data_IF_253344268395
#
_entry.id   IF_253344268395
#
_cell.length_a   1.000
_cell.length_b   1.000
_cell.length_c   1.000
_cell.angle_alpha   90.00
_cell.angle_beta   90.00
_cell.angle_gamma   90.00
#
_symmetry.space_group_name_H-M   'P 1'
#
loop_
_entity.id
_entity.type
_entity.pdbx_description
1 polymer ?
#
# COMPACT_ATOMS: atom_id res chain seq x y z
N UNK A 1 10.65 -30.66 14.73
CA UNK A 1 9.96 -30.18 12.98
C UNK A 1 8.35 -29.79 12.66
N UNK A 2 8.60 -28.99 11.80
CA UNK A 2 6.92 -28.73 11.60
C UNK A 2 6.54 -29.65 10.75
N UNK A 3 5.10 -29.47 10.79
CA UNK A 3 4.61 -30.82 10.27
C UNK A 3 3.64 -29.60 9.67
N UNK A 4 3.77 -29.90 8.24
CA UNK A 4 2.84 -29.12 7.09
C UNK A 4 1.81 -29.48 7.05
N UNK A 5 1.38 -31.10 6.87
CA UNK A 5 0.36 -31.73 6.33
C UNK A 5 -0.97 -31.38 8.19
N UNK A 6 -0.03 -31.41 9.09
CA UNK A 6 -1.31 -30.73 10.41
C UNK A 6 -1.54 -29.57 10.02
N UNK A 7 -0.55 -28.40 9.87
CA UNK A 7 -0.53 -27.21 9.69
C UNK A 7 -1.91 -26.82 8.43
N UNK A 8 -1.97 -27.48 7.47
CA UNK A 8 -2.53 -27.28 5.97
C UNK A 8 -3.99 -27.81 6.24
N UNK A 9 -3.94 -28.57 7.02
CA UNK A 9 -5.60 -29.42 7.71
C UNK A 9 -6.42 -28.34 8.74
N UNK A 10 -5.49 -27.25 9.05
CA UNK A 10 -6.52 -26.42 10.03
C UNK A 10 -7.37 -25.62 9.27
N UNK A 11 -8.73 -24.79 9.97
CA UNK A 11 -9.24 -23.80 9.00
C UNK A 11 -8.65 -22.54 8.19
N UNK A 12 -9.30 -22.21 7.30
CA UNK A 12 -8.78 -21.07 6.45
C UNK A 12 -8.53 -20.02 7.35
N UNK A 13 -9.34 -19.30 8.44
CA UNK A 13 -9.52 -18.24 8.76
C UNK A 13 -7.95 -18.18 9.78
N UNK A 14 -7.33 -19.44 10.47
CA UNK A 14 -6.73 -19.40 11.49
C UNK A 14 -4.90 -19.63 10.40
N UNK A 15 -4.94 -20.03 9.19
CA UNK A 15 -4.05 -19.82 8.56
C UNK A 15 -3.72 -18.83 7.87
N UNK A 16 -4.98 -17.89 7.37
CA UNK A 16 -5.29 -16.67 7.70
C UNK A 16 -4.23 -15.56 8.12
N UNK A 17 -4.82 -15.86 9.35
CA UNK A 17 -4.06 -15.30 10.75
C UNK A 17 -2.71 -15.20 10.64
N UNK A 18 -2.26 -16.49 10.57
CA UNK A 18 -0.62 -17.13 10.73
C UNK A 18 -0.12 -16.07 9.44
N UNK A 19 -0.68 -16.46 7.79
CA UNK A 19 0.10 -15.68 6.84
C UNK A 19 0.16 -14.38 7.32
N UNK A 20 -0.86 -13.57 7.72
CA UNK A 20 -0.69 -12.13 7.70
C UNK A 20 0.64 -11.61 8.91
N UNK A 21 1.13 -12.75 9.55
CA UNK A 21 2.19 -12.41 10.87
C UNK A 21 3.28 -12.50 9.70
N UNK A 22 3.10 -13.98 9.09
CA UNK A 22 4.56 -13.99 8.17
C UNK A 22 5.14 -12.98 7.07
N UNK A 23 3.74 -11.89 6.77
CA UNK A 23 4.11 -10.99 6.01
C UNK A 23 4.90 -10.98 5.13
N UNK A 24 4.57 -12.11 3.80
CA UNK A 24 5.82 -12.21 3.09
C UNK A 24 7.07 -12.99 3.14
N UNK A 25 7.13 -13.05 4.70
CA UNK A 25 8.96 -13.63 5.05
C UNK A 25 8.64 -15.19 4.66
N UNK A 26 9.07 -15.93 3.83
CA UNK A 26 9.13 -17.00 3.63
C UNK A 26 10.52 -18.18 3.71
N UNK A 27 11.53 -17.13 3.85
CA UNK A 27 12.77 -17.83 3.98
C UNK A 27 13.34 -16.52 5.34
N UNK A 28 14.22 -17.36 6.02
CA UNK A 28 15.10 -16.53 6.86
C UNK A 28 16.09 -16.10 6.76
N UNK A 29 16.53 -15.51 5.98
CA UNK A 29 16.68 -14.28 5.16
C UNK A 29 16.13 -12.76 5.38
N UNK A 30 16.99 -12.24 6.40
CA UNK A 30 16.28 -10.27 6.22
C UNK A 30 17.93 -9.84 6.12
N UNK A 31 17.79 -8.92 4.93
CA UNK A 31 19.10 -7.83 4.84
C UNK A 31 18.75 -6.99 5.73
N UNK A 32 17.63 -6.50 6.49
CA UNK A 32 17.92 -5.24 7.40
C UNK A 32 18.32 -5.35 8.72
N UNK A 33 18.27 -6.76 9.35
CA UNK A 33 18.30 -7.40 10.62
C UNK A 33 19.96 -7.05 10.81
N UNK A 34 19.82 -6.27 11.60
CA UNK A 34 20.72 -5.14 12.63
C UNK A 34 21.78 -5.57 13.66
N UNK A 35 20.80 -6.78 13.67
CA UNK A 35 21.19 -7.97 14.70
C UNK A 35 22.35 -8.54 14.17
N UNK A 36 23.30 -8.82 15.05
CA UNK A 36 24.51 -9.47 14.38
C UNK A 36 24.26 -11.28 14.94
N UNK A 37 22.69 -11.74 14.88
CA UNK A 37 22.52 -13.25 14.28
C UNK A 37 22.61 -12.76 12.92
N UNK A 38 24.04 -13.28 13.06
CA UNK A 38 24.85 -13.35 11.65
C UNK A 38 23.86 -14.48 10.83
N UNK A 39 23.60 -14.74 9.36
CA UNK A 39 23.33 -16.04 8.82
C UNK A 39 24.26 -16.88 8.91
N UNK A 40 24.19 -17.52 10.31
CA UNK A 40 25.41 -18.40 10.05
C UNK A 40 24.66 -19.54 10.03
N UNK A 41 24.52 -19.64 8.90
CA UNK A 41 24.53 -20.73 7.74
C UNK A 41 25.72 -21.27 8.28
N UNK A 42 26.00 -22.21 8.95
CA UNK A 42 27.53 -22.92 9.86
C UNK A 42 28.30 -23.06 8.70
N UNK A 43 29.13 -22.04 8.31
CA UNK A 43 30.49 -21.81 7.21
C UNK A 43 30.89 -23.17 7.32
N UNK A 44 31.24 -24.35 8.07
CA UNK A 44 31.55 -25.58 8.07
C UNK A 44 30.66 -26.78 6.61
N UNK A 45 30.08 -26.43 6.40
CA UNK A 45 29.40 -26.69 5.38
C UNK A 45 29.22 -26.42 3.96
N UNK A 46 29.75 -25.70 3.29
CA UNK A 46 29.93 -24.90 2.40
C UNK A 46 30.50 -25.73 1.14
N UNK A 47 30.22 -26.68 1.51
CA UNK A 47 30.97 -27.90 0.48
C UNK A 47 30.26 -28.37 -0.71
N UNK A 48 30.49 -27.74 -1.76
CA UNK A 48 30.51 -28.13 -3.11
C UNK A 48 28.88 -28.15 -3.68
N UNK A 49 28.44 -26.96 -3.52
CA UNK A 49 27.58 -26.76 -4.22
C UNK A 49 27.68 -27.01 -6.02
N UNK A 50 26.90 -27.48 -6.95
CA UNK A 50 27.17 -27.80 -7.93
C UNK A 50 27.78 -25.76 -8.47
N UNK A 51 28.74 -25.69 -8.74
CA UNK A 51 29.06 -23.96 -9.02
C UNK A 51 28.81 -23.61 -10.26
N UNK A 52 28.52 -23.99 -11.43
CA UNK A 52 28.01 -23.93 -12.67
C UNK A 52 26.37 -23.89 -12.15
N UNK A 53 25.82 -24.16 -11.99
CA UNK A 53 24.13 -24.38 -11.72
C UNK A 53 23.65 -22.98 -10.68
N UNK A 54 24.74 -23.34 -9.56
CA UNK A 54 24.39 -21.67 -9.27
C UNK A 54 24.78 -20.48 -9.47
N UNK A 55 26.10 -20.53 -10.42
CA UNK A 55 26.08 -19.23 -11.52
C UNK A 55 25.05 -18.52 -12.22
N UNK A 56 24.40 -20.13 -12.88
CA UNK A 56 23.65 -19.52 -14.26
C UNK A 56 22.62 -18.94 -13.50
N UNK A 57 21.90 -19.65 -12.09
CA UNK A 57 20.66 -19.05 -11.57
C UNK A 57 21.39 -17.41 -11.02
N UNK A 58 22.46 -17.50 -10.10
CA UNK A 58 22.76 -16.46 -10.23
C UNK A 58 22.89 -15.01 -11.33
N UNK A 59 23.10 -15.18 -11.93
CA UNK A 59 23.30 -14.71 -13.49
C UNK A 59 21.14 -14.30 -13.94
N UNK A 60 20.24 -15.23 -13.66
CA UNK A 60 19.29 -15.20 -13.99
C UNK A 60 18.62 -14.16 -13.36
N UNK A 61 18.97 -14.37 -11.83
CA UNK A 61 18.34 -13.04 -10.66
C UNK A 61 19.06 -11.75 -10.28
N UNK A 62 20.08 -11.77 -11.44
CA UNK A 62 21.14 -10.47 -11.08
C UNK A 62 20.26 -9.56 -10.43
N UNK A 63 19.69 -8.65 -11.47
CA UNK A 63 19.11 -7.91 -11.47
C UNK A 63 17.93 -7.49 -10.18
N UNK A 64 17.66 -8.52 -9.56
CA UNK A 64 16.72 -8.68 -8.07
C UNK A 64 17.29 -8.70 -7.21
N UNK A 65 18.90 -9.43 -7.00
CA UNK A 65 19.71 -10.10 -6.04
C UNK A 65 20.80 -9.21 -5.59
N UNK A 66 21.48 -8.86 -6.90
CA UNK A 66 23.27 -7.77 -6.38
C UNK A 66 23.11 -7.02 -5.84
N UNK A 67 22.08 -6.72 -5.47
CA UNK A 67 22.06 -5.31 -4.79
C UNK A 67 22.50 -5.70 -3.11
N UNK A 68 22.46 -7.13 -2.95
CA UNK A 68 22.17 -8.33 -1.60
C UNK A 68 24.15 -8.42 -1.61
N UNK A 69 24.89 -8.34 -2.46
CA UNK A 69 26.36 -8.64 -2.80
C UNK A 69 27.15 -7.95 -1.32
N UNK A 70 26.80 -7.15 -0.74
CA UNK A 70 27.51 -6.67 0.56
C UNK A 70 27.50 -7.40 1.59
N UNK A 71 26.66 -8.84 1.49
CA UNK A 71 26.14 -9.15 3.03
C UNK A 71 26.65 -10.61 2.47
N UNK A 72 27.64 -11.30 3.24
CA UNK A 72 28.81 -12.39 2.83
C UNK A 72 27.53 -13.56 3.21
N UNK A 73 27.63 -14.50 2.11
CA UNK A 73 27.31 -15.70 2.10
C UNK A 73 25.33 -15.58 1.92
N UNK A 74 24.82 -14.03 1.45
CA UNK A 74 23.83 -14.11 1.14
C UNK A 74 23.08 -14.87 0.10
N UNK A 75 23.30 -14.50 -1.14
CA UNK A 75 23.31 -14.86 -2.59
C UNK A 75 22.95 -16.22 -2.21
N UNK A 76 24.45 -17.00 -2.31
CA UNK A 76 24.34 -18.43 -1.77
C UNK A 76 23.10 -18.90 -1.04
N UNK A 77 22.86 -18.36 0.01
CA UNK A 77 21.79 -18.82 0.60
C UNK A 77 20.00 -18.80 0.12
N UNK A 78 19.89 -17.33 -0.34
CA UNK A 78 19.04 -17.44 -1.49
C UNK A 78 18.98 -18.29 -2.44
N UNK A 79 19.51 -18.54 -3.19
CA UNK A 79 20.10 -19.46 -4.38
C UNK A 79 19.50 -20.79 -3.99
N UNK A 80 19.95 -21.34 -2.98
CA UNK A 80 19.19 -22.68 -1.88
C UNK A 80 18.22 -22.70 -1.64
N UNK A 81 17.41 -21.43 -0.95
CA UNK A 81 15.98 -21.73 -0.41
C UNK A 81 15.58 -21.48 -2.02
N UNK A 82 15.61 -20.76 -2.82
CA UNK A 82 14.47 -20.50 -4.07
C UNK A 82 14.58 -21.20 -5.24
N UNK A 83 15.25 -22.34 -5.02
CA UNK A 83 15.52 -23.77 -5.74
C UNK A 83 14.32 -24.11 -5.70
N UNK A 84 13.92 -24.56 -4.08
CA UNK A 84 12.61 -25.44 -3.64
C UNK A 84 11.40 -24.68 -3.33
N UNK A 85 11.42 -23.64 -2.68
CA UNK A 85 10.32 -22.40 -1.96
C UNK A 85 9.85 -22.35 -3.07
N UNK A 86 9.85 -22.10 -4.43
CA UNK A 86 8.49 -22.10 -5.03
C UNK A 86 7.40 -23.25 -5.55
N UNK A 87 8.08 -24.95 -4.57
CA UNK A 87 7.24 -25.76 -5.17
C UNK A 87 7.14 -25.73 -3.44
N UNK A 88 7.08 -25.20 -2.43
CA UNK A 88 7.15 -25.32 -0.92
C UNK A 88 5.41 -25.61 -0.88
N UNK A 89 4.60 -26.45 -0.65
CA UNK A 89 3.37 -26.51 -0.33
C UNK A 89 2.11 -25.04 0.57
N UNK A 90 2.74 -24.72 1.91
CA UNK A 90 2.67 -23.77 2.45
C UNK A 90 2.71 -22.38 1.38
N UNK A 91 3.82 -22.25 0.86
CA UNK A 91 3.52 -21.17 0.11
C UNK A 91 2.73 -20.80 -1.30
N UNK A 92 2.24 -22.41 -1.63
CA UNK A 92 1.15 -22.53 -2.99
C UNK A 92 -0.22 -22.06 -2.15
N UNK A 93 -0.38 -22.35 -0.75
CA UNK A 93 -1.07 -22.43 0.32
C UNK A 93 -1.24 -20.84 0.24
N UNK A 94 -0.48 -20.45 0.99
CA UNK A 94 -0.43 -19.13 0.87
C UNK A 94 -0.79 -18.36 -0.30
N UNK A 95 -0.26 -18.80 -1.39
CA UNK A 95 -0.66 -17.77 -2.71
C UNK A 95 -2.57 -18.16 -3.58
N UNK A 96 -2.87 -19.47 -2.72
CA UNK A 96 -3.96 -19.35 -3.30
C UNK A 96 -5.38 -18.62 -1.87
N UNK A 97 -5.00 -18.61 -1.11
CA UNK A 97 -5.74 -17.84 0.35
C UNK A 97 -5.66 -16.46 -0.27
N UNK A 98 -4.27 -15.53 -0.73
CA UNK A 98 -3.99 -14.25 -1.57
C UNK A 98 -5.26 -14.25 -2.40
N UNK A 99 -4.87 -15.07 -2.99
CA UNK A 99 -6.19 -14.64 -4.47
C UNK A 99 -7.46 -14.62 -4.12
N UNK A 100 -7.78 -15.65 -3.02
CA UNK A 100 -9.01 -15.78 -2.71
C UNK A 100 -9.67 -14.50 -2.16
N UNK A 101 -8.85 -13.84 -1.05
CA UNK A 101 -8.39 -12.84 -0.72
C UNK A 101 -8.34 -11.40 -1.56
N UNK A 102 -7.98 -11.65 -2.92
CA UNK A 102 -7.98 -10.45 -3.94
C UNK A 102 -6.93 -9.51 -3.34
N UNK A 103 -5.46 -10.29 -3.44
CA UNK A 103 -4.22 -10.05 -2.92
C UNK A 103 -3.80 -9.22 -1.77
N UNK A 104 -4.58 -9.59 -0.73
CA UNK A 104 -4.94 -8.15 0.55
C UNK A 104 -3.51 -9.19 1.45
N UNK A 105 -3.18 -10.53 1.32
CA UNK A 105 -2.11 -10.51 2.05
C UNK A 105 -0.49 -9.96 2.00
N UNK A 106 -0.33 -10.47 0.02
CA UNK A 106 0.87 -10.02 -0.37
C UNK A 106 0.54 -9.38 -2.30
N UNK A 107 1.17 -8.35 -2.61
CA UNK A 107 1.10 -7.62 -3.90
C UNK A 107 2.00 -8.78 -4.64
N UNK A 108 1.20 -9.12 -5.81
CA UNK A 108 2.27 -9.82 -7.19
C UNK A 108 2.55 -8.93 -8.19
N UNK A 109 3.60 -9.29 -8.86
CA UNK A 109 4.38 -8.14 -9.32
C UNK A 109 4.62 -9.08 -10.48
N UNK A 110 4.66 -7.82 -12.11
CA UNK A 110 5.26 -8.28 -13.28
C UNK A 110 6.66 -8.62 -12.99
N UNK A 111 7.44 -8.85 -13.36
CA UNK A 111 8.92 -9.19 -13.43
C UNK A 111 9.18 -9.89 -14.60
N UNK A 112 10.68 -9.44 -15.27
CA UNK A 112 11.45 -10.08 -16.55
C UNK A 112 12.41 -10.64 -15.70
N UNK A 113 12.52 -12.18 -16.07
CA UNK A 113 13.99 -13.14 -15.86
C UNK A 113 14.99 -13.41 -17.27
N UNK A 114 14.77 -12.53 -17.46
CA UNK A 114 15.82 -12.34 -18.82
C UNK A 114 15.45 -13.04 -20.31
N UNK A 115 14.81 -14.28 -19.85
CA UNK A 115 14.33 -15.05 -20.81
C UNK A 115 12.93 -14.09 -21.89
N UNK A 116 12.68 -13.01 -21.70
CA UNK A 116 11.88 -12.58 -22.66
C UNK A 116 10.11 -12.96 -22.35
N UNK A 117 10.28 -14.08 -21.22
CA UNK A 117 8.78 -14.28 -20.58
C UNK A 117 8.16 -13.41 -19.42
N UNK A 118 7.56 -12.65 -19.86
CA UNK A 118 6.78 -12.17 -18.20
C UNK A 118 6.96 -13.28 -16.87
N UNK A 119 6.70 -13.18 -16.27
CA UNK A 119 6.92 -13.67 -15.13
C UNK A 119 5.97 -13.17 -13.67
N UNK A 120 5.43 -13.54 -12.95
CA UNK A 120 4.96 -13.24 -11.59
C UNK A 120 5.60 -13.20 -10.64
N UNK A 121 6.14 -11.92 -9.88
CA UNK A 121 6.87 -12.28 -8.60
C UNK A 121 6.51 -12.01 -7.55
N UNK A 122 6.81 -12.52 -6.10
CA UNK A 122 6.30 -11.96 -5.09
C UNK A 122 7.78 -11.69 -4.24
N UNK A 123 7.71 -10.51 -3.81
CA UNK A 123 8.58 -9.98 -3.18
C UNK A 123 8.02 -9.77 -1.08
N UNK A 124 9.02 -9.60 -0.61
CA UNK A 124 9.00 -9.28 0.77
C UNK A 124 7.89 -8.66 1.26
N UNK A 125 7.58 -8.40 2.10
CA UNK A 125 6.41 -6.96 2.95
C UNK A 125 6.74 -5.59 2.46
N UNK A 126 8.42 -5.64 1.99
CA UNK A 126 9.14 -4.28 2.07
C UNK A 126 9.10 -3.85 0.43
N UNK A 127 8.40 -5.09 -0.75
CA UNK A 127 8.50 -5.22 -2.28
C UNK A 127 10.37 -4.72 -2.50
N UNK A 128 10.93 -5.79 -1.90
CA UNK A 128 12.55 -5.25 -2.09
C UNK A 128 13.09 -6.60 -2.22
N UNK A 129 13.23 -8.00 -1.44
CA UNK A 129 13.50 -9.10 -1.93
C UNK A 129 12.36 -10.45 -2.83
N UNK A 130 12.69 -10.47 -3.21
CA UNK A 130 11.91 -11.24 -4.34
C UNK A 130 12.15 -13.12 -3.89
N UNK A 131 11.18 -13.43 -3.09
CA UNK A 131 10.91 -14.73 -2.59
C UNK A 131 10.64 -16.17 -3.24
N UNK A 132 9.44 -15.58 -3.86
CA UNK A 132 9.15 -16.58 -5.44
C UNK A 132 8.83 -15.88 -6.84
N UNK A 133 8.95 -16.92 -7.54
CA UNK A 133 8.60 -16.88 -8.82
C UNK A 133 7.29 -17.81 -9.68
N UNK A 134 7.27 -17.47 -10.82
CA UNK A 134 6.28 -18.43 -11.29
C UNK A 134 5.88 -18.02 -12.96
N UNK A 135 6.13 -19.21 -14.04
CA UNK A 135 5.27 -18.19 -15.27
C UNK A 135 3.97 -18.33 -15.07
N UNK A 136 3.43 -17.64 -15.95
CA UNK A 136 2.16 -18.02 -16.43
C UNK A 136 1.31 -19.31 -16.27
N UNK A 137 1.55 -20.19 -16.92
CA UNK A 137 1.04 -21.39 -17.02
C UNK A 137 1.20 -22.07 -15.61
N UNK A 138 2.14 -22.05 -15.14
CA UNK A 138 2.18 -22.86 -13.55
C UNK A 138 1.82 -22.14 -12.47
N UNK A 139 1.62 -20.78 -12.62
CA UNK A 139 0.72 -20.14 -11.60
C UNK A 139 -0.93 -20.25 -12.14
N UNK A 140 -1.27 -20.43 -12.61
CA UNK A 140 -2.47 -20.85 -13.06
C UNK A 140 -2.99 -22.50 -13.08
N UNK A 141 -1.55 -23.11 -13.22
CA UNK A 141 -2.23 -24.63 -12.85
C UNK A 141 -1.94 -24.70 -11.06
N UNK A 142 -1.08 -24.19 -10.46
CA UNK A 142 -1.07 -24.64 -9.51
C UNK A 142 -1.41 -23.43 -8.17
N UNK A 143 -1.69 -22.45 -8.56
CA UNK A 143 -2.26 -21.38 -7.55
C UNK A 143 -3.91 -21.14 -7.91
N UNK A 144 -4.43 -20.92 -9.23
CA UNK A 144 -5.40 -20.69 -9.68
C UNK A 144 -6.76 -21.87 -9.68
N UNK A 145 -5.99 -22.93 -10.29
CA UNK A 145 -6.75 -24.12 -10.77
C UNK A 145 -7.23 -24.80 -9.56
N UNK A 146 -9.06 -25.04 -9.11
CA UNK A 146 -9.42 -25.77 -8.05
C UNK A 146 -8.11 -26.83 -8.10
N UNK A 147 -8.34 -27.36 -6.42
CA UNK A 147 -7.54 -28.50 -5.81
C UNK A 147 -8.39 -29.66 -7.00
N UNK A 148 -7.56 -30.49 -7.09
CA UNK A 148 -8.45 -31.90 -7.64
C UNK A 148 -9.86 -32.27 -7.16
N UNK A 149 -11.03 -31.94 -7.82
CA UNK A 149 -12.14 -32.48 -7.07
C UNK A 149 -13.07 -31.63 -6.41
N UNK A 150 -12.80 -30.36 -5.71
CA UNK A 150 -13.37 -29.00 -5.32
C UNK A 150 -14.37 -28.80 -6.42
N UNK A 151 -15.90 -29.09 -6.34
CA UNK A 151 -16.42 -28.40 -6.98
C UNK A 151 -17.15 -26.88 -6.37
N UNK A 152 -16.77 -25.94 -7.13
CA UNK A 152 -16.74 -24.51 -6.47
C UNK A 152 -17.59 -24.46 -5.54
N UNK A 153 -17.47 -24.04 -4.02
CA UNK A 153 -18.39 -24.60 -3.26
C UNK A 153 -18.83 -22.88 -3.06
N UNK A 154 -20.19 -22.48 -4.15
CA UNK A 154 -20.68 -21.59 -3.06
C UNK A 154 -20.49 -20.02 -2.98
N UNK A 155 -20.09 -19.51 -4.10
CA UNK A 155 -20.50 -17.99 -4.46
C UNK A 155 -22.03 -17.80 -4.82
N UNK A 156 -22.64 -17.10 -3.34
CA UNK A 156 -23.94 -16.14 -3.72
C UNK A 156 -23.63 -15.29 -4.66
N UNK A 157 -24.75 -14.82 -5.24
CA UNK A 157 -24.95 -13.79 -6.25
C UNK A 157 -24.21 -14.18 -8.04
N UNK A 158 -25.44 -14.24 -8.60
CA UNK A 158 -25.15 -14.19 -9.98
C UNK A 158 -24.03 -12.93 -10.49
N UNK A 159 -23.70 -13.49 -11.66
CA UNK A 159 -22.56 -12.82 -12.20
C UNK A 159 -20.91 -13.66 -12.67
N UNK A 160 -21.53 -14.79 -11.62
CA UNK A 160 -19.26 -15.65 -11.61
C UNK A 160 -19.29 -16.24 -12.80
N UNK A 161 -19.75 -17.17 -13.48
CA UNK A 161 -19.71 -17.86 -14.41
C UNK A 161 -18.99 -17.39 -15.55
N UNK A 162 -18.59 -16.21 -15.62
CA UNK A 162 -17.63 -15.90 -17.30
C UNK A 162 -16.74 -14.68 -15.89
N UNK A 163 -16.38 -15.41 -14.50
CA UNK A 163 -15.12 -14.69 -14.15
C UNK A 163 -14.27 -15.36 -13.57
N UNK A 164 -14.13 -16.45 -13.37
CA UNK A 164 -13.08 -17.56 -13.19
C UNK A 164 -11.85 -17.36 -14.40
N UNK A 165 -12.40 -17.30 -15.58
CA UNK A 165 -11.55 -17.11 -16.51
C UNK A 165 -10.78 -15.63 -16.83
N UNK A 166 -11.36 -14.60 -15.53
CA UNK A 166 -11.05 -12.94 -15.94
C UNK A 166 -10.06 -12.82 -14.39
N UNK A 167 -10.00 -13.67 -13.36
CA UNK A 167 -9.42 -13.59 -11.99
C UNK A 167 -7.81 -13.86 -12.04
N UNK A 168 -7.37 -12.52 -13.29
CA UNK A 168 -5.91 -12.65 -12.58
C UNK A 168 -6.31 -11.52 -11.75
N UNK A 169 -5.45 -11.79 -10.36
CA UNK A 169 -4.85 -11.04 -9.49
C UNK A 169 -4.76 -9.94 -9.66
N UNK A 170 -4.82 -8.80 -9.07
CA UNK A 170 -4.64 -7.17 -9.33
C UNK A 170 -2.51 -7.15 -9.23
N UNK A 171 -2.70 -7.43 -10.55
CA UNK A 171 -0.89 -7.03 -10.18
C UNK A 171 -0.36 -5.74 -10.93
N UNK A 172 0.83 -6.24 -10.23
CA UNK A 172 1.54 -4.84 -9.94
C UNK A 172 2.19 -4.54 -10.94
N UNK A 173 2.57 -3.47 -11.38
CA UNK A 173 4.08 -3.22 -12.27
C UNK A 173 4.84 -1.64 -11.31
N UNK A 174 6.00 -2.21 -11.20
CA UNK A 174 7.00 -1.28 -10.85
C UNK A 174 8.06 -1.09 -11.06
N UNK A 175 8.52 0.01 -11.60
CA UNK A 175 9.51 0.95 -12.38
C UNK A 175 10.31 0.87 -11.67
N UNK A 176 10.67 0.78 -10.06
CA UNK A 176 11.90 0.76 -9.40
C UNK A 176 12.27 -0.91 -9.12
N UNK A 177 11.58 -1.66 -9.11
CA UNK A 177 11.87 -3.18 -8.71
C UNK A 177 12.16 -4.16 -10.31
N UNK A 178 11.46 -3.90 -11.52
CA UNK A 178 11.51 -4.72 -12.77
C UNK A 178 13.02 -3.85 -13.69
N UNK A 179 14.27 -4.35 -13.63
CA UNK A 179 15.07 -4.31 -14.21
C UNK A 179 15.11 -3.62 -15.90
N UNK A 180 14.44 -4.78 -16.61
CA UNK A 180 14.64 -4.00 -18.18
C UNK A 180 12.43 -3.99 -18.32
N UNK A 181 12.34 -3.13 -17.55
CA UNK A 181 10.59 -2.89 -17.88
C UNK A 181 10.10 -2.76 -19.17
N UNK A 182 10.87 -2.21 -20.36
CA UNK A 182 11.33 -2.25 -21.68
C UNK A 182 10.40 -3.50 -22.35
N UNK A 183 11.15 -4.36 -21.80
CA UNK A 183 11.35 -5.53 -22.31
C UNK A 183 9.85 -6.47 -22.00
N UNK A 184 9.77 -6.25 -20.76
CA UNK A 184 8.89 -6.76 -19.78
C UNK A 184 7.48 -6.14 -21.07
N UNK A 185 7.34 -4.63 -20.78
CA UNK A 185 6.21 -4.31 -21.51
C UNK A 185 5.94 -4.61 -22.59
N UNK A 186 7.05 -4.75 -23.56
CA UNK A 186 6.85 -5.47 -24.92
C UNK A 186 6.25 -7.25 -24.65
N UNK A 187 6.82 -7.86 -23.99
CA UNK A 187 6.33 -9.50 -23.64
C UNK A 187 4.74 -9.17 -23.28
N UNK A 188 4.34 -8.18 -22.57
CA UNK A 188 3.14 -8.05 -21.98
C UNK A 188 2.09 -7.78 -23.10
N UNK A 189 2.50 -6.60 -24.28
CA UNK A 189 2.17 -6.23 -25.04
C UNK A 189 1.04 -7.29 -26.31
N UNK A 190 1.85 -8.57 -26.25
CA UNK A 190 1.83 -9.29 -27.12
C UNK A 190 0.29 -10.23 -26.68
N UNK A 191 0.14 -10.03 -25.53
CA UNK A 191 -0.90 -10.77 -25.09
C UNK A 191 -1.74 -9.74 -24.06
N UNK A 192 -2.96 -9.62 -24.61
CA UNK A 192 -3.71 -8.39 -24.37
C UNK A 192 -4.29 -8.88 -22.84
N UNK A 193 -4.38 -10.17 -22.53
CA UNK A 193 -5.23 -11.11 -21.62
C UNK A 193 -4.00 -10.34 -20.23
N UNK A 194 -2.87 -10.71 -20.39
CA UNK A 194 -1.42 -10.03 -19.61
C UNK A 194 -1.53 -8.66 -19.51
N UNK A 195 -1.88 -7.94 -20.51
CA UNK A 195 -1.69 -6.24 -20.24
C UNK A 195 -3.46 -6.00 -19.09
N UNK A 196 -4.52 -6.50 -19.54
CA UNK A 196 -5.50 -6.79 -18.70
C UNK A 196 -5.39 -7.18 -17.82
N UNK A 197 -4.56 -7.52 -16.75
CA UNK A 197 -4.27 -8.38 -15.33
C UNK A 197 -3.68 -6.87 -14.39
N UNK A 198 -2.94 -5.73 -15.27
CA UNK A 198 -1.93 -5.26 -14.77
C UNK A 198 -2.94 -3.92 -13.99
N UNK A 199 -3.37 -4.15 -12.65
CA UNK A 199 -4.56 -3.17 -11.87
C UNK A 199 -3.68 -1.82 -11.21
N UNK A 200 -2.29 -2.06 -10.83
CA UNK A 200 -1.61 -0.85 -10.16
C UNK A 200 -0.13 -0.91 -11.00
N UNK A 201 0.40 0.70 -11.22
CA UNK A 201 1.58 0.99 -11.74
C UNK A 201 2.08 1.83 -10.63
N UNK A 202 3.58 1.37 -10.13
CA UNK A 202 4.34 2.18 -9.55
C UNK A 202 5.46 2.77 -10.21
N UNK A 203 5.42 4.40 -10.27
CA UNK A 203 6.19 5.01 -11.09
C UNK A 203 7.74 5.63 -10.56
N UNK A 204 8.48 5.36 -10.08
CA UNK A 204 9.92 5.13 -9.17
C UNK A 204 10.71 5.63 -10.20
N UNK A 205 11.67 6.82 -9.65
CA UNK A 205 12.54 7.38 -10.72
C UNK A 205 13.76 7.51 -9.43
N UNK A 206 14.34 6.67 -9.58
CA UNK A 206 15.80 6.95 -8.25
C UNK A 206 17.37 7.15 -9.02
N UNK A 207 16.97 6.77 -10.32
CA UNK A 207 18.66 7.11 -11.07
C UNK A 207 18.94 8.09 -11.67
N UNK A 208 17.86 9.46 -11.82
CA UNK A 208 17.91 10.15 -12.33
C UNK A 208 17.59 11.80 -11.71
N UNK A 209 17.39 11.66 -10.29
CA UNK A 209 17.41 13.20 -9.53
C UNK A 209 17.97 13.94 -9.87
N UNK A 210 19.56 13.69 -10.47
CA UNK A 210 20.63 14.76 -10.56
C UNK A 210 20.26 15.46 -11.99
N UNK A 211 19.73 14.58 -12.92
CA UNK A 211 19.06 15.38 -14.18
C UNK A 211 17.96 16.39 -14.25
N UNK A 212 17.30 16.66 -13.70
CA UNK A 212 15.78 16.80 -13.21
C UNK A 212 15.16 16.69 -14.38
N UNK A 213 15.47 15.25 -15.52
CA UNK A 213 14.58 15.16 -16.47
C UNK A 213 13.67 13.69 -16.24
N UNK A 214 12.73 13.71 -16.67
CA UNK A 214 11.99 12.78 -16.82
C UNK A 214 12.49 11.09 -17.65
N UNK A 215 13.08 10.20 -17.28
CA UNK A 215 13.52 9.65 -18.02
C UNK A 215 12.91 8.96 -19.06
N UNK A 216 13.81 8.22 -19.91
CA UNK A 216 13.07 7.77 -20.91
C UNK A 216 12.30 6.61 -21.11
N UNK A 217 13.04 5.82 -19.44
CA UNK A 217 11.64 4.49 -19.23
C UNK A 217 10.66 5.00 -18.65
N UNK A 218 10.53 6.20 -17.80
CA UNK A 218 9.29 6.81 -17.09
C UNK A 218 8.47 6.93 -18.50
N UNK A 219 8.82 7.87 -19.32
CA UNK A 219 8.26 8.49 -20.69
C UNK A 219 7.43 7.18 -21.43
N UNK A 220 8.23 6.41 -21.58
CA UNK A 220 7.55 4.88 -22.46
C UNK A 220 6.51 4.19 -21.47
N UNK A 221 6.57 4.16 -20.39
CA UNK A 221 5.33 3.71 -19.27
C UNK A 221 4.54 4.30 -19.31
N UNK A 222 4.25 5.82 -19.18
CA UNK A 222 3.44 6.50 -19.25
C UNK A 222 3.07 6.40 -20.74
N UNK A 223 3.50 6.27 -21.54
CA UNK A 223 2.97 5.87 -23.23
C UNK A 223 1.95 5.21 -23.12
N UNK A 224 2.53 3.92 -22.49
CA UNK A 224 1.81 2.74 -22.73
C UNK A 224 0.45 2.55 -21.78
N UNK A 225 0.44 3.31 -20.57
CA UNK A 225 -0.92 3.37 -19.51
C UNK A 225 -2.24 3.35 -19.84
N UNK A 226 -2.21 3.77 -21.45
CA UNK A 226 -3.83 3.74 -22.01
C UNK A 226 -4.25 2.70 -22.46
N UNK A 227 -3.03 1.43 -22.61
CA UNK A 227 -3.25 0.40 -22.87
C UNK A 227 -3.81 -0.86 -22.03
N UNK A 228 -3.71 -0.38 -20.29
CA UNK A 228 -4.24 -0.96 -19.21
C UNK A 228 -5.61 -0.68 -18.85
N UNK A 229 -6.33 -1.52 -19.41
CA UNK A 229 -7.90 -1.08 -19.70
C UNK A 229 -8.17 -1.55 -18.06
N UNK A 230 -7.92 -2.06 -17.10
CA UNK A 230 -8.38 -2.56 -15.90
C UNK A 230 -6.87 -1.50 -14.43
N UNK A 231 -6.39 -0.72 -15.31
CA UNK A 231 -5.58 0.45 -14.35
C UNK A 231 -6.65 0.97 -13.57
N UNK A 232 -6.43 0.40 -12.04
CA UNK A 232 -7.16 1.48 -10.90
C UNK A 232 -6.38 2.28 -9.84
N UNK A 233 -4.87 2.06 -9.82
CA UNK A 233 -4.05 2.83 -9.34
C UNK A 233 -2.84 3.10 -9.49
N UNK A 234 -2.26 4.34 -9.25
CA UNK A 234 -1.13 4.87 -9.64
C UNK A 234 0.21 4.99 -8.30
N UNK A 235 1.06 4.28 -8.35
CA UNK A 235 2.13 4.63 -7.00
C UNK A 235 2.52 5.60 -7.35
N UNK A 236 2.99 7.00 -7.16
CA UNK A 236 4.79 7.81 -7.16
C UNK A 236 5.45 7.82 -5.83
N UNK A 237 6.60 7.45 -6.06
CA UNK A 237 8.13 7.70 -5.29
C UNK A 237 8.62 8.36 -5.34
N UNK A 238 8.66 9.57 -6.49
CA UNK A 238 9.22 10.63 -6.31
C UNK A 238 8.84 12.00 -6.72
N UNK A 239 9.33 13.11 -5.84
CA UNK A 239 8.80 14.47 -6.53
C UNK A 239 8.50 14.85 -7.22
N UNK A 240 9.98 14.45 -8.54
CA UNK A 240 9.54 15.56 -9.75
C UNK A 240 8.36 14.79 -10.83
N UNK A 241 8.18 13.25 -10.55
CA UNK A 241 7.51 12.69 -10.91
C UNK A 241 6.25 13.30 -10.17
N UNK A 242 5.56 13.23 -9.42
CA UNK A 242 5.04 14.02 -8.32
C UNK A 242 4.22 15.26 -8.68
N UNK A 243 5.44 16.00 -9.10
CA UNK A 243 5.11 17.38 -9.80
C UNK A 243 4.66 17.49 -11.07
N UNK A 244 4.99 16.39 -12.38
CA UNK A 244 5.00 16.21 -13.41
C UNK A 244 3.83 15.60 -14.04
N UNK A 245 3.54 14.75 -13.15
CA UNK A 245 1.89 13.40 -13.34
C UNK A 245 0.77 13.85 -12.65
N UNK A 246 1.11 14.05 -11.42
CA UNK A 246 -0.01 14.05 -10.38
C UNK A 246 -0.63 15.70 -10.02
N UNK A 247 0.43 16.60 -9.75
CA UNK A 247 0.03 17.98 -9.28
C UNK A 247 0.40 18.78 -10.30
N UNK A 248 -0.99 18.28 -11.13
CA UNK A 248 -0.82 19.38 -12.59
C UNK A 248 -1.45 20.85 -12.80
N UNK A 249 -0.72 21.23 -11.65
CA UNK A 249 -1.15 22.88 -11.77
C UNK A 249 -0.73 23.72 -13.19
N UNK A 250 -1.97 24.43 -13.97
CA UNK A 250 -1.55 24.76 -15.13
C UNK A 250 -1.08 23.94 -15.92
N UNK A 251 -0.52 22.59 -16.10
CA UNK A 251 0.01 22.18 -16.59
C UNK A 251 -1.20 21.88 -18.08
N UNK A 252 -0.81 21.40 -19.18
CA UNK A 252 -1.93 21.34 -20.46
C UNK A 252 -0.84 19.54 -20.67
N UNK A 253 -2.25 18.76 -21.44
CA UNK A 253 -2.04 17.60 -21.48
C UNK A 253 -1.27 17.31 -22.77
N UNK A 254 0.33 16.90 -21.92
CA UNK A 254 1.29 17.03 -23.07
C UNK A 254 1.35 15.37 -23.72
N UNK A 255 1.11 14.43 -24.24
CA UNK A 255 1.06 13.01 -25.03
C UNK A 255 2.59 12.80 -24.70
N UNK A 256 2.35 11.60 -23.94
CA UNK A 256 3.62 10.96 -23.65
C UNK A 256 5.05 10.99 -22.46
N UNK A 257 4.57 12.42 -22.12
CA UNK A 257 4.79 12.95 -21.01
C UNK A 257 4.12 13.06 -19.85
N UNK A 258 2.59 12.88 -19.80
CA UNK A 258 1.69 13.46 -18.81
C UNK A 258 1.29 12.11 -18.93
N UNK A 259 0.02 11.85 -17.46
CA UNK A 259 -0.90 10.62 -17.66
C UNK A 259 -2.05 11.04 -18.55
N UNK A 260 -2.83 10.71 -19.46
CA UNK A 260 -3.44 10.98 -20.17
C UNK A 260 -4.71 11.19 -19.43
N UNK A 261 -5.84 11.75 -20.35
CA UNK A 261 -7.07 11.98 -19.76
C UNK A 261 -7.65 10.74 -19.30
N UNK A 262 -8.01 10.21 -20.39
CA UNK A 262 -8.49 8.66 -20.35
C UNK A 262 -7.74 7.71 -19.03
N UNK A 263 -6.61 7.75 -18.97
CA UNK A 263 -6.23 7.16 -18.11
C UNK A 263 -6.51 7.35 -16.73
N UNK A 264 -6.38 8.76 -16.28
CA UNK A 264 -6.49 9.42 -15.26
C UNK A 264 -8.22 9.55 -15.34
N UNK A 265 -9.40 9.28 -15.65
CA UNK A 265 -10.99 8.59 -15.71
C UNK A 265 -10.64 7.33 -15.00
N UNK A 266 -9.90 6.64 -15.13
CA UNK A 266 -9.95 5.29 -14.63
C UNK A 266 -9.39 4.43 -13.77
N UNK A 267 -8.46 5.65 -13.12
CA UNK A 267 -7.88 5.61 -11.98
C UNK A 267 -9.01 5.91 -10.58
N UNK A 268 -8.86 5.02 -9.96
CA UNK A 268 -9.52 5.10 -8.65
C UNK A 268 -8.72 5.34 -7.37
N UNK A 269 -7.85 5.04 -7.06
CA UNK A 269 -6.76 5.13 -6.44
C UNK A 269 -5.51 6.24 -6.39
N UNK A 270 -4.51 7.08 -5.71
CA UNK A 270 -3.74 7.88 -6.15
C UNK A 270 -3.04 7.53 -4.70
N UNK A 271 -1.66 7.03 -5.15
CA UNK A 271 -0.15 6.34 -3.86
C UNK A 271 1.00 7.49 -3.90
N UNK A 272 1.04 8.33 -2.60
CA UNK A 272 1.90 8.96 -3.33
C UNK A 272 3.20 9.14 -1.64
N UNK A 273 4.27 8.15 -1.93
CA UNK A 273 5.36 8.02 -1.44
C UNK A 273 6.58 8.75 -1.31
N UNK A 274 7.44 8.93 -0.05
CA UNK A 274 8.40 8.78 0.08
C UNK A 274 9.20 10.46 -0.71
N UNK A 275 8.10 11.40 -0.30
CA UNK A 275 8.86 12.78 -0.71
C UNK A 275 9.06 13.16 0.63
N UNK A 276 10.66 14.20 0.10
CA UNK A 276 11.47 14.58 1.17
C UNK A 276 10.95 15.86 1.63
N UNK A 277 10.28 16.40 0.63
CA UNK A 277 10.02 18.30 1.02
C UNK A 277 8.67 18.04 0.93
N UNK A 278 8.00 19.05 1.48
CA UNK A 278 6.68 18.60 2.03
C UNK A 278 5.82 18.67 1.35
N UNK A 279 4.44 19.09 0.86
CA UNK A 279 3.55 19.33 -0.30
C UNK A 279 2.62 20.49 0.50
N UNK A 280 2.88 21.45 0.46
CA UNK A 280 2.81 22.57 0.45
C UNK A 280 0.81 23.20 -0.03
N UNK A 281 1.10 22.87 -1.02
CA UNK A 281 -0.01 23.15 -2.01
C UNK A 281 -0.35 21.65 -3.17
N UNK A 282 -1.28 20.96 -3.65
CA UNK A 282 -1.24 20.34 -4.31
C UNK A 282 -2.92 20.32 -4.71
N UNK A 283 -3.08 20.22 -6.23
CA UNK A 283 -3.95 20.28 -7.46
C UNK A 283 -4.38 18.97 -7.85
N UNK A 284 -5.23 18.35 -6.95
CA UNK A 284 -5.82 16.54 -7.56
C UNK A 284 -7.33 16.76 -8.21
N UNK A 285 -7.50 17.98 -8.38
CA UNK A 285 -8.96 17.69 -9.06
C UNK A 285 -8.99 17.34 -10.81
N UNK A 286 -8.21 17.28 -11.28
CA UNK A 286 -8.27 16.70 -12.91
C UNK A 286 -8.22 15.20 -12.34
N UNK A 287 -7.97 14.31 -11.29
CA UNK A 287 -8.71 12.95 -10.41
C UNK A 287 -10.17 12.66 -10.40
N UNK A 288 -10.87 13.23 -11.33
CA UNK A 288 -12.25 13.27 -11.06
C UNK A 288 -13.18 11.75 -10.28
N UNK A 289 -11.91 10.92 -10.71
CA UNK A 289 -13.01 9.49 -10.18
C UNK A 289 -11.76 8.86 -9.18
N UNK A 290 -10.96 9.58 -8.48
CA UNK A 290 -10.27 9.12 -7.45
C UNK A 290 -10.94 8.92 -6.20
N UNK A 291 -11.18 7.87 -6.01
CA UNK A 291 -11.75 7.39 -4.20
C UNK A 291 -11.52 7.61 -3.12
N UNK A 292 -9.77 7.49 -3.18
CA UNK A 292 -9.08 6.99 -2.66
C UNK A 292 -7.44 7.83 -2.81
N UNK A 293 -6.75 8.28 -1.70
CA UNK A 293 -5.73 9.28 -1.70
C UNK A 293 -4.98 8.67 -0.48
N UNK A 294 -3.76 8.53 -0.71
CA UNK A 294 -3.01 7.97 0.37
C UNK A 294 -1.64 8.22 0.10
N UNK A 295 -1.33 9.22 1.79
CA UNK A 295 -0.17 9.69 1.59
C UNK A 295 1.08 8.54 2.64
N UNK A 296 2.20 8.55 2.20
CA UNK A 296 2.80 7.27 2.54
C UNK A 296 4.64 8.28 2.72
N UNK A 297 4.59 8.15 4.44
CA UNK A 297 6.60 7.99 4.27
C UNK A 297 6.50 9.63 3.96
N UNK A 298 6.04 10.71 3.87
CA UNK A 298 6.49 12.27 4.13
C UNK A 298 7.01 13.07 4.92
N UNK A 299 8.71 13.20 4.88
CA UNK A 299 9.42 14.22 5.61
C UNK A 299 9.29 15.55 5.50
N UNK A 300 8.42 16.27 5.27
CA UNK A 300 8.09 17.25 5.42
C UNK A 300 6.45 18.10 5.49
N UNK A 301 6.22 18.94 5.66
CA UNK A 301 4.95 19.73 6.30
C UNK A 301 4.02 19.26 4.78
N UNK A 302 2.92 18.73 5.22
CA UNK A 302 1.51 18.73 4.94
C UNK A 302 0.32 19.46 4.75
N UNK A 303 0.35 20.07 4.05
CA UNK A 303 -0.72 21.45 4.38
C UNK A 303 -1.59 21.41 3.71
N UNK A 304 -3.17 20.56 4.34
CA UNK A 304 -4.24 20.10 3.92
C UNK A 304 -5.68 21.30 3.49
N UNK A 305 -4.84 22.63 3.70
CA UNK A 305 -5.35 23.76 3.41
C UNK A 305 -5.06 24.17 2.03
N UNK A 306 -3.77 23.76 1.54
CA UNK A 306 -3.42 23.76 0.13
C UNK A 306 -3.62 22.86 -0.78
N UNK A 307 -4.47 21.88 0.31
CA UNK A 307 -4.76 20.77 -0.97
C UNK A 307 -6.80 20.75 -1.50
N UNK A 308 -6.60 20.75 -3.03
CA UNK A 308 -7.29 20.56 -3.49
C UNK A 308 -8.03 18.98 -4.01
N UNK A 309 -8.87 19.03 -3.36
CA UNK A 309 -9.65 17.47 -3.15
C UNK A 309 -10.55 17.31 -4.70
N UNK A 310 -10.67 15.91 -4.98
CA UNK A 310 -10.85 15.38 -6.10
C UNK A 310 -12.60 15.26 -5.74
N UNK A 311 -13.79 15.55 -6.77
CA UNK A 311 -15.32 15.54 -5.90
C UNK A 311 -15.40 14.69 -5.75
N UNK A 312 -14.90 13.04 -5.96
CA UNK A 312 -15.64 11.61 -5.40
C UNK A 312 -14.50 11.00 -4.80
N UNK A 313 -13.67 11.88 -3.77
CA UNK A 313 -12.42 11.31 -2.85
C UNK A 313 -13.65 10.87 -1.77
N UNK A 314 -12.97 9.81 -0.83
CA UNK A 314 -13.97 9.24 -0.29
C UNK A 314 -13.12 8.61 1.43
N UNK A 315 -11.84 8.56 0.63
CA UNK A 315 -10.98 7.68 1.70
C UNK A 315 -9.37 8.58 1.58
N UNK A 316 -9.44 8.81 2.68
CA UNK A 316 -7.92 10.33 2.79
C UNK A 316 -6.87 9.17 3.67
N UNK A 317 -5.65 8.64 3.40
CA UNK A 317 -4.83 7.78 4.25
C UNK A 317 -3.86 8.80 4.31
N UNK A 318 -3.55 8.64 5.45
CA UNK A 318 -2.11 9.75 6.16
C UNK A 318 -1.04 8.78 6.92
N UNK A 319 -0.23 7.75 5.86
CA UNK A 319 0.88 7.75 7.00
C UNK A 319 2.35 7.74 7.17
N UNK A 320 3.03 7.68 8.11
CA UNK A 320 4.37 7.91 8.39
C UNK A 320 4.74 9.70 7.67
N UNK A 321 3.80 10.67 8.36
CA UNK A 321 4.26 11.96 7.94
C UNK A 321 4.39 12.85 9.27
N UNK A 322 5.72 13.24 8.94
CA UNK A 322 6.71 14.01 10.04
C UNK A 322 5.92 15.45 10.81
N UNK A 323 4.95 16.28 9.60
CA UNK A 323 4.39 17.39 10.18
C UNK A 323 3.02 17.27 9.57
N UNK A 324 1.89 17.51 10.09
CA UNK A 324 0.25 17.15 9.62
C UNK A 324 0.28 18.95 9.66
N UNK A 325 -0.33 20.19 8.89
CA UNK A 325 -1.07 21.34 9.13
C UNK A 325 -2.65 21.14 8.64
N UNK A 326 -3.11 20.60 9.84
CA UNK A 326 -4.90 20.21 9.73
C UNK A 326 -5.65 21.50 9.19
N UNK A 327 -6.52 21.32 8.53
CA UNK A 327 -7.27 21.91 8.24
C UNK A 327 -7.84 23.44 9.16
N UNK A 328 -7.63 24.81 8.19
CA UNK A 328 -7.69 25.85 9.75
C UNK A 328 -9.49 26.02 9.86
N UNK A 329 -9.99 26.37 10.70
CA UNK A 329 -11.40 26.40 11.14
C UNK A 329 -11.45 27.47 12.22
N UNK A 330 -11.01 28.87 11.47
CA UNK A 330 -10.74 30.23 12.49
C UNK A 330 -12.28 30.42 12.84
N UNK A 331 -13.53 30.52 12.09
CA UNK A 331 -14.70 30.59 12.85
C UNK A 331 -15.28 29.79 13.92
N UNK A 332 -14.82 28.70 13.67
CA UNK A 332 -15.36 27.59 14.34
C UNK A 332 -14.85 27.63 15.71
N UNK A 333 -13.55 28.23 15.86
CA UNK A 333 -13.03 27.96 17.00
C UNK A 333 -13.14 29.64 17.92
N UNK A 334 -13.82 30.48 17.12
CA UNK A 334 -14.27 31.87 17.65
C UNK A 334 -16.00 31.71 17.83
N UNK A 335 -16.54 30.62 17.55
CA UNK A 335 -18.27 30.00 17.90
C UNK A 335 -17.52 29.66 19.21
N UNK A 336 -16.49 28.47 18.97
CA UNK A 336 -16.71 27.48 20.71
C UNK A 336 -16.39 28.80 21.58
N UNK A 337 -14.91 29.77 21.53
CA UNK A 337 -14.99 30.28 22.71
C UNK A 337 -15.75 31.30 23.00
N UNK A 338 -16.54 31.71 22.73
CA UNK A 338 -17.90 32.43 22.97
C UNK A 338 -19.07 31.66 23.87
N UNK A 339 -18.87 30.45 23.78
CA UNK A 339 -19.62 29.44 24.66
C UNK A 339 -18.89 28.46 25.12
N UNK A 340 -18.36 28.67 26.10
CA UNK A 340 -17.49 27.88 27.01
C UNK A 340 -18.24 26.76 27.57
N UNK A 341 -19.91 27.01 28.16
CA UNK A 341 -20.50 25.59 28.33
C UNK A 341 -20.81 24.38 27.45
N UNK A 342 -20.33 24.44 25.67
CA UNK A 342 -21.01 23.90 24.90
C UNK A 342 -19.99 22.19 24.73
N UNK A 343 -18.56 22.40 25.15
CA UNK A 343 -17.77 21.45 25.35
C UNK A 343 -17.84 20.39 26.19
N UNK A 344 -18.12 19.21 25.96
CA UNK A 344 -17.68 18.18 26.88
C UNK A 344 -16.39 17.31 26.90
N UNK A 345 -15.63 17.72 27.16
CA UNK A 345 -14.18 16.64 27.47
C UNK A 345 -14.89 15.07 28.08
N UNK A 346 -14.38 14.12 27.02
CA UNK A 346 -14.00 12.84 27.28
C UNK A 346 -12.44 12.82 27.17
N UNK A 347 -12.40 11.83 27.98
CA UNK A 347 -10.74 10.89 27.81
C UNK A 347 -11.46 9.76 27.01
N UNK A 348 -10.86 9.27 25.84
CA UNK A 348 -11.06 8.43 24.99
C UNK A 348 -9.60 7.25 25.08
N UNK A 349 -9.75 6.18 25.13
CA UNK A 349 -9.35 5.36 25.54
C UNK A 349 -8.91 4.89 24.15
N UNK A 350 -9.65 5.06 23.13
CA UNK A 350 -9.42 4.36 22.10
C UNK A 350 -7.97 4.56 20.77
N UNK A 351 -6.87 3.99 21.82
CA UNK A 351 -6.23 3.74 20.70
C UNK A 351 -6.39 2.12 19.99
N UNK A 352 -7.15 2.08 18.91
CA UNK A 352 -7.44 0.62 18.59
C UNK A 352 -6.62 0.08 18.47
N UNK A 353 -6.25 -1.33 19.46
CA UNK A 353 -5.57 -2.12 19.43
C UNK A 353 -5.93 -2.90 18.41
N UNK A 354 -5.51 -3.16 17.03
CA UNK A 354 -5.37 -4.67 15.71
C UNK A 354 -4.94 -5.59 17.11
N UNK A 355 -5.86 -6.33 17.44
CA UNK A 355 -5.63 -8.05 17.68
C UNK A 355 -5.18 -8.42 19.10
N UNK A 356 -5.53 -7.72 19.94
CA UNK A 356 -5.75 -8.32 21.29
C UNK A 356 -6.99 -8.60 22.19
N UNK A 357 -7.24 -9.71 22.08
CA UNK A 357 -8.51 -9.60 23.56
C UNK A 357 -7.81 -9.11 24.87
N UNK A 358 -8.70 -8.19 25.34
CA UNK A 358 -8.47 -7.47 26.37
C UNK A 358 -9.81 -7.45 27.43
N UNK A 359 -9.76 -8.64 28.09
CA UNK A 359 -10.26 -8.97 29.39
C UNK A 359 -10.14 -7.91 30.39
N UNK A 360 -10.99 -6.75 30.64
CA UNK A 360 -11.18 -5.56 31.38
C UNK A 360 -10.01 -5.94 32.50
N UNK A 361 -9.59 -7.13 33.24
CA UNK A 361 -9.22 -6.70 34.51
C UNK A 361 -7.69 -6.80 35.15
N UNK A 362 -6.90 -6.71 34.21
CA UNK A 362 -5.14 -6.28 34.38
C UNK A 362 -4.80 -5.00 33.83
N UNK A 363 -5.11 -4.15 34.78
CA UNK A 363 -4.54 -2.69 34.60
C UNK A 363 -3.27 -3.57 35.08
N UNK A 364 -1.88 -2.18 34.76
CA UNK A 364 -0.30 -2.07 34.82
C UNK A 364 0.34 -2.51 33.78
N UNK A 365 0.02 -2.43 32.38
CA UNK A 365 0.86 -2.48 31.24
C UNK A 365 0.84 -0.61 30.79
N UNK A 366 1.90 -0.29 31.88
CA UNK A 366 2.31 0.77 31.17
C UNK A 366 3.51 0.69 29.90
N UNK A 367 2.60 1.01 28.89
CA UNK A 367 3.07 0.94 27.58
C UNK A 367 2.55 2.61 26.72
N UNK A 368 3.27 3.71 26.98
CA UNK A 368 2.80 4.95 26.57
C UNK A 368 2.06 5.35 25.62
N UNK A 369 0.83 5.21 25.88
CA UNK A 369 -0.24 5.89 25.28
C UNK A 369 -0.46 7.13 25.97
N UNK A 370 0.19 8.07 25.18
CA UNK A 370 -0.89 9.19 25.66
C UNK A 370 -1.90 9.63 25.76
N UNK A 371 -2.99 9.53 26.77
CA UNK A 371 -4.41 9.73 26.78
C UNK A 371 -4.84 10.71 25.37
N UNK A 372 -5.39 10.97 24.51
CA UNK A 372 -6.28 12.12 23.89
C UNK A 372 -6.82 12.74 24.15
N UNK A 373 -7.13 13.99 24.26
CA UNK A 373 -8.40 14.93 25.05
C UNK A 373 -9.07 14.70 23.54
N UNK A 374 -10.42 14.27 24.00
CA UNK A 374 -11.64 14.42 23.00
C UNK A 374 -12.39 15.35 23.63
N UNK A 375 -12.63 16.39 22.53
CA UNK A 375 -13.91 17.81 22.85
C UNK A 375 -15.01 17.19 22.09
N UNK A 376 -16.14 17.12 22.79
CA UNK A 376 -17.03 17.22 21.95
C UNK A 376 -17.92 18.31 22.21
N UNK A 377 -18.98 18.30 20.97
CA UNK A 377 -19.94 19.52 21.06
C UNK A 377 -21.33 18.75 21.64
N UNK A 378 -21.47 19.68 22.64
CA UNK A 378 -23.33 19.48 23.37
C UNK A 378 -23.74 19.38 22.88
N UNK A 379 -24.99 18.44 21.84
CA UNK A 379 -26.15 18.65 21.59
C UNK A 379 -27.11 19.64 22.26
N UNK A 380 -27.05 18.98 23.30
CA UNK A 380 -28.42 19.47 23.73
C UNK A 380 -28.54 20.95 24.86
N UNK A 381 -26.73 21.42 24.70
CA UNK A 381 -26.75 22.81 25.53
C UNK A 381 -26.74 23.77 24.07
N UNK A 382 -26.16 23.43 23.03
CA UNK A 382 -25.75 24.42 22.16
C UNK A 382 -27.29 24.64 21.11
N UNK A 383 -27.61 26.17 20.50
CA UNK A 383 -28.87 26.06 19.88
C UNK A 383 -28.57 25.39 18.10
N UNK A 384 -29.27 24.94 18.01
CA UNK A 384 -29.77 24.12 16.83
C UNK A 384 -28.90 24.72 15.59
N UNK A 385 -29.66 26.09 15.20
CA UNK A 385 -28.85 27.27 14.59
C UNK A 385 -27.39 27.27 14.70
N UNK A 386 -26.65 27.29 15.59
CA UNK A 386 -25.50 27.19 16.05
C UNK A 386 -24.53 26.32 15.22
N UNK A 387 -25.63 24.88 15.52
CA UNK A 387 -24.51 23.19 15.20
C UNK A 387 -24.55 23.54 13.87
N UNK A 388 -25.84 23.57 12.95
CA UNK A 388 -26.23 23.38 11.78
C UNK A 388 -24.66 24.62 11.22
N UNK A 389 -24.72 25.65 11.42
CA UNK A 389 -23.42 26.73 11.48
C UNK A 389 -22.29 26.26 11.28
N UNK A 390 -21.95 25.62 12.73
CA UNK A 390 -20.95 24.61 13.05
C UNK A 390 -20.17 23.79 11.68
N UNK A 391 -21.55 22.66 11.59
CA UNK A 391 -21.44 21.77 10.91
C UNK A 391 -20.89 22.50 8.86
N UNK A 392 -21.79 23.19 8.69
CA UNK A 392 -21.65 23.63 7.57
C UNK A 392 -20.62 24.33 7.41
N UNK A 393 -19.45 24.87 8.30
CA UNK A 393 -18.33 25.06 8.41
C UNK A 393 -17.30 24.04 7.74
N UNK A 394 -17.31 22.43 8.34
CA UNK A 394 -16.78 21.47 8.39
C UNK A 394 -16.82 21.09 6.98
N UNK A 395 -18.27 20.94 5.83
CA UNK A 395 -18.81 20.02 4.77
C UNK A 395 -17.82 20.67 3.85
N UNK A 396 -17.24 21.70 3.53
CA UNK A 396 -16.65 22.34 2.15
C UNK A 396 -15.24 21.50 2.43
N UNK A 397 -14.64 21.16 3.32
CA UNK A 397 -13.68 20.81 3.98
C UNK A 397 -12.88 19.16 3.44
N UNK A 398 -13.93 18.49 4.11
CA UNK A 398 -14.78 17.14 4.12
C UNK A 398 -15.26 16.95 2.68
N UNK A 399 -15.83 17.44 2.42
CA UNK A 399 -16.78 17.03 0.43
C UNK A 399 -16.97 15.53 1.28
N UNK A 400 -16.81 14.92 0.47
CA UNK A 400 -17.41 13.30 0.27
C UNK A 400 -16.74 12.64 1.04
N UNK A 401 -15.35 13.00 1.91
CA UNK A 401 -14.40 12.40 2.79
C UNK A 401 -15.63 12.02 3.90
N UNK A 402 -15.34 10.17 3.81
CA UNK A 402 -16.56 8.83 4.71
C UNK A 402 -15.29 8.19 5.37
N UNK A 403 -13.94 8.30 4.98
CA UNK A 403 -12.90 7.67 5.76
C UNK A 403 -11.70 8.28 5.99
N UNK A 404 -10.68 8.56 7.08
CA UNK A 404 -10.03 9.15 7.20
C UNK A 404 -8.80 8.35 7.98
N UNK A 405 -7.48 7.63 8.02
CA UNK A 405 -6.99 7.66 8.67
C UNK A 405 -5.37 8.37 8.83
N UNK A 406 -5.50 8.21 10.22
CA UNK A 406 -3.83 9.08 10.55
C UNK A 406 -3.20 8.15 10.95
N UNK A 407 -2.10 7.28 10.62
CA UNK A 407 -0.89 6.40 11.04
C UNK A 407 0.16 6.99 11.34
N UNK A 408 1.09 6.87 12.31
CA UNK A 408 2.15 7.71 12.41
C UNK A 408 2.45 9.51 12.33
N UNK A 409 2.23 10.02 12.25
CA UNK A 409 2.02 11.69 12.18
C UNK A 409 2.80 12.11 13.57
N UNK A 410 4.03 12.64 13.40
CA UNK A 410 4.76 13.00 14.20
C UNK A 410 4.21 14.48 14.69
N UNK A 411 4.03 15.52 14.03
CA UNK A 411 3.50 16.92 15.01
C UNK A 411 2.20 17.10 14.36
N UNK A 412 1.22 17.47 14.79
CA UNK A 412 0.04 18.20 14.52
C UNK A 412 0.14 19.90 14.16
N UNK A 413 0.28 20.98 13.36
CA UNK A 413 -0.14 22.00 13.61
C UNK A 413 -1.68 22.40 13.25
N UNK A 414 -2.14 22.81 13.94
CA UNK A 414 -3.51 23.46 14.40
C UNK A 414 -4.12 21.55 15.13
N UNK A 415 -5.86 22.33 15.39
CA UNK A 415 -6.27 21.33 16.31
C UNK A 415 -7.24 20.56 15.20
N UNK A 416 -7.33 19.41 15.54
CA UNK A 416 -7.78 18.85 14.65
C UNK A 416 -9.07 18.28 14.94
N UNK A 417 -10.27 19.01 13.75
CA UNK A 417 -11.44 19.31 14.07
C UNK A 417 -11.55 18.16 12.68
N UNK A 418 -12.75 17.33 13.62
CA UNK A 418 -13.96 16.63 12.65
C UNK A 418 -15.03 16.56 12.83
N UNK A 419 -16.31 16.05 11.63
CA UNK A 419 -17.09 15.89 11.99
C UNK A 419 -18.25 14.47 12.93
N UNK A 420 -18.73 14.52 13.42
CA UNK A 420 -19.49 13.71 14.39
C UNK A 420 -19.61 12.12 13.60
N UNK A 421 -20.22 12.46 12.13
CA UNK A 421 -20.08 11.27 11.09
C UNK A 421 -19.27 10.09 11.03
N UNK A 422 -17.87 10.99 10.99
CA UNK A 422 -16.81 10.04 10.89
C UNK A 422 -16.07 9.42 12.29
N UNK A 423 -16.33 10.45 13.56
CA UNK A 423 -15.76 9.45 14.48
C UNK A 423 -17.09 8.46 15.47
N UNK A 424 -18.23 8.66 15.24
CA UNK A 424 -19.20 8.28 15.96
C UNK A 424 -19.15 6.61 15.23
N UNK A 425 -18.94 7.00 13.89
CA UNK A 425 -19.09 5.47 13.13
C UNK A 425 -18.06 4.73 12.98
N UNK A 426 -16.99 5.18 13.50
CA UNK A 426 -15.26 4.50 13.63
C UNK A 426 -14.73 4.59 12.32
N UNK A 427 -15.02 5.45 11.41
CA UNK A 427 -14.92 5.93 10.01
C UNK A 427 -13.35 7.13 10.29
N UNK A 428 -13.24 7.53 11.22
CA UNK A 428 -11.91 8.18 11.76
C UNK A 428 -10.89 6.94 12.22
N UNK A 429 -9.58 6.95 11.89
CA UNK A 429 -8.77 5.97 12.28
C UNK A 429 -7.51 6.76 12.89
N UNK A 430 -7.39 6.67 13.77
CA UNK A 430 -5.87 7.52 14.05
C UNK A 430 -4.83 6.18 14.87
N UNK A 431 -3.79 6.50 14.47
CA UNK A 431 -2.74 5.33 15.20
C UNK A 431 -1.48 6.31 15.43
N UNK A 432 -0.96 5.90 17.10
CA UNK A 432 0.75 6.51 16.85
C UNK A 432 0.76 7.66 16.79
N UNK A 433 -0.31 8.79 16.43
CA UNK A 433 -0.10 9.85 16.47
C UNK A 433 0.20 10.94 17.36
N UNK A 434 1.49 11.88 17.56
CA UNK A 434 1.68 12.97 18.52
C UNK A 434 0.53 13.69 19.15
N UNK A 435 0.96 14.50 20.32
CA UNK A 435 0.03 14.94 21.11
C UNK A 435 -0.95 15.85 20.48
N UNK A 436 -2.15 15.12 20.25
CA UNK A 436 -3.42 15.82 19.55
C UNK A 436 -4.37 16.03 20.46
N UNK A 437 -4.92 17.37 20.18
CA UNK A 437 -6.39 17.85 20.68
C UNK A 437 -7.67 16.99 19.54
N UNK A 438 -8.54 16.17 19.81
CA UNK A 438 -9.24 15.76 19.04
C UNK A 438 -10.55 16.69 19.14
N UNK A 439 -11.28 17.71 18.48
CA UNK A 439 -12.27 18.67 18.24
C UNK A 439 -13.27 17.94 17.60
N UNK A 440 -14.48 17.40 17.82
CA UNK A 440 -15.56 16.73 17.37
C UNK A 440 -16.93 17.69 17.23
N UNK A 441 -17.53 17.89 16.05
CA UNK A 441 -18.71 18.51 15.59
C UNK A 441 -20.05 17.69 15.07
#
# INVERSE_FOLDING_TARGET
MFDVQQFLSLPIDTRLEVYKQLNGHFTLLDPLSSSSSAVLLPSSKIENYNTEQSELQIERFRGYIAHYEYIPYFINSWVRYSSWLRYDCVVLDYLRLNHQYESGLTKLHWIDLDDGVAHIGVFDSRDDMLQVWYNVEEYRRWVLSPPFGAVPSYRGDIDTMNEVEKSWTAMHLDTGVVGEIKKLLLGLVRNQELLDSVRSVTLTQEEFIAQEQTGDVINYVVSQLDAFRYLRCVKIRSKLLFGKLVNLKGSRDNPGTTIGYSVRKRIRELHITGLYNGIPTCDLTKWENCVTIRLQHLTGIVDLNGFLMPKNLRCLILKNVQILKWWEFQELEKMVQTSDNIIIERHDLTSYQAGMNLDEKNNECNAGFERRKVRLVNRLVIEQEVYFKMENLLLPKFQNINHLVLQYVGQFIGKLVVPGRLYHNRRLKTFACGPVELMVV
#
